data_IF_214338616497
#
_entry.id   IF_214338616497
#
_cell.length_a   1.000
_cell.length_b   1.000
_cell.length_c   1.000
_cell.angle_alpha   90.00
_cell.angle_beta   90.00
_cell.angle_gamma   90.00
#
_symmetry.space_group_name_H-M   'P 1'
#
loop_
_entity.id
_entity.type
_entity.pdbx_description
1 polymer ?
#
# COMPACT_ATOMS: atom_id res chain seq x y z
N UNK A 1 5.40 -5.90 -0.88
CA UNK A 1 6.91 -5.88 -2.24
C UNK A 1 7.33 -5.30 -2.61
N UNK A 2 8.01 -4.86 -3.96
CA UNK A 2 7.97 -4.15 -5.13
C UNK A 2 7.39 -4.69 -6.23
N UNK A 3 7.29 -4.37 -7.16
CA UNK A 3 6.36 -5.01 -8.18
C UNK A 3 7.35 -5.95 -9.42
N UNK A 4 8.24 -5.68 -8.90
CA UNK A 4 9.44 -6.58 -9.54
C UNK A 4 9.57 -7.67 -8.99
N UNK A 5 9.31 -7.86 -7.69
CA UNK A 5 9.55 -9.07 -7.00
C UNK A 5 8.19 -9.66 -7.02
N UNK A 6 6.82 -8.79 -6.79
CA UNK A 6 5.86 -9.27 -7.25
C UNK A 6 5.64 -9.88 -8.29
N UNK A 7 6.19 -9.44 -10.02
CA UNK A 7 5.89 -10.23 -10.79
C UNK A 7 7.41 -11.43 -10.86
N UNK A 8 8.37 -11.48 -9.78
CA UNK A 8 9.05 -13.05 -10.11
C UNK A 8 8.61 -13.88 -9.03
N UNK A 9 7.21 -13.75 -8.28
CA UNK A 9 6.64 -14.32 -7.15
C UNK A 9 5.58 -15.08 -7.74
N UNK A 10 4.97 -14.36 -8.92
CA UNK A 10 3.75 -14.80 -10.05
C UNK A 10 4.65 -15.71 -10.83
N UNK A 11 5.76 -15.42 -11.37
CA UNK A 11 6.52 -16.33 -12.55
C UNK A 11 6.87 -17.91 -11.75
N UNK A 12 7.34 -17.56 -10.58
CA UNK A 12 7.89 -18.73 -9.63
C UNK A 12 6.23 -19.44 -9.08
N UNK A 13 5.10 -19.28 -9.24
CA UNK A 13 3.98 -19.89 -8.83
C UNK A 13 3.86 -20.34 -10.08
N UNK A 14 3.28 -19.17 -11.27
CA UNK A 14 3.01 -20.43 -12.92
C UNK A 14 4.10 -21.59 -12.62
N UNK A 15 5.23 -21.69 -12.56
CA UNK A 15 5.99 -22.30 -13.14
C UNK A 15 5.45 -23.52 -12.05
N UNK A 16 5.59 -23.34 -10.70
CA UNK A 16 5.42 -24.44 -10.13
C UNK A 16 3.51 -25.28 -10.22
N UNK A 17 3.00 -24.45 -11.01
CA UNK A 17 1.91 -24.66 -11.23
C UNK A 17 1.74 -25.26 -12.74
N UNK A 18 2.42 -24.43 -13.42
CA UNK A 18 2.85 -25.75 -14.69
C UNK A 18 3.75 -27.27 -14.69
N UNK A 19 4.05 -27.67 -13.91
CA UNK A 19 4.64 -28.68 -13.19
C UNK A 19 3.54 -30.03 -13.31
N UNK A 20 3.26 -31.23 -13.62
CA UNK A 20 2.55 -32.15 -13.44
C UNK A 20 2.59 -32.85 -11.97
N UNK A 21 1.91 -31.95 -10.85
CA UNK A 21 2.12 -33.06 -9.47
C UNK A 21 1.07 -33.34 -8.79
N UNK A 22 0.97 -34.34 -8.07
CA UNK A 22 -0.58 -35.23 -7.79
C UNK A 22 -1.91 -34.31 -6.79
N UNK A 23 -0.74 -32.66 -6.16
CA UNK A 23 -1.92 -32.45 -5.19
C UNK A 23 -1.03 -31.21 -4.55
N UNK A 24 -1.26 -29.95 -3.79
CA UNK A 24 -1.22 -28.96 -3.43
C UNK A 24 -0.01 -29.58 -2.23
N UNK A 25 0.67 -30.40 -1.75
CA UNK A 25 1.85 -30.82 -0.92
C UNK A 25 2.79 -30.31 -1.92
N UNK A 26 2.69 -31.60 -3.15
CA UNK A 26 4.43 -31.73 -3.82
C UNK A 26 4.49 -30.30 -4.21
N UNK A 27 2.95 -29.39 -4.49
CA UNK A 27 3.13 -27.99 -5.38
C UNK A 27 4.05 -26.97 -4.40
N UNK A 28 3.44 -27.21 -3.06
CA UNK A 28 3.66 -26.25 -1.93
C UNK A 28 5.49 -26.63 -1.32
N UNK A 29 5.88 -28.01 -1.72
CA UNK A 29 7.03 -28.34 -1.56
C UNK A 29 7.88 -27.88 -3.21
N UNK A 30 7.45 -27.75 -4.11
CA UNK A 30 7.90 -27.27 -5.40
C UNK A 30 8.14 -25.66 -5.37
N UNK A 31 7.79 -24.77 -5.01
CA UNK A 31 7.66 -23.71 -4.72
C UNK A 31 8.58 -23.36 -3.40
N UNK A 32 8.83 -23.59 -2.72
CA UNK A 32 9.74 -23.78 -1.73
C UNK A 32 11.26 -23.56 -2.44
N UNK A 33 11.37 -25.08 -3.14
CA UNK A 33 12.86 -26.07 -3.31
C UNK A 33 13.10 -24.87 -5.19
N UNK A 34 11.79 -24.30 -5.56
CA UNK A 34 12.56 -23.65 -7.06
C UNK A 34 13.19 -22.32 -6.95
N UNK A 35 12.36 -21.25 -5.45
CA UNK A 35 12.68 -19.99 -5.31
C UNK A 35 14.34 -20.24 -5.13
N UNK A 36 14.45 -21.38 -4.04
CA UNK A 36 16.15 -21.51 -3.51
C UNK A 36 17.21 -22.27 -4.94
N UNK A 37 16.48 -22.94 -5.68
CA UNK A 37 17.37 -23.65 -6.68
C UNK A 37 17.34 -22.69 -7.86
N UNK A 38 16.68 -21.18 -8.22
CA UNK A 38 16.61 -20.48 -9.13
C UNK A 38 17.58 -19.84 -9.81
N UNK A 39 18.75 -19.75 -9.34
CA UNK A 39 20.16 -19.07 -9.62
C UNK A 39 20.84 -19.87 -10.60
N UNK A 40 20.86 -21.55 -10.07
CA UNK A 40 21.74 -22.77 -10.44
C UNK A 40 21.40 -23.84 -10.23
N UNK A 41 19.86 -24.01 -10.67
CA UNK A 41 19.62 -25.41 -10.60
C UNK A 41 19.49 -25.84 -9.24
N UNK A 42 20.32 -25.36 -7.45
CA UNK A 42 20.34 -26.66 -6.75
C UNK A 42 20.29 -25.76 -5.81
N UNK A 43 19.08 -25.81 -4.88
CA UNK A 43 18.47 -25.44 -3.68
C UNK A 43 18.48 -26.00 -2.57
N UNK A 44 18.63 -25.76 -1.06
CA UNK A 44 18.71 -26.62 -0.26
C UNK A 44 17.52 -26.65 0.28
N UNK A 45 16.93 -27.82 1.29
CA UNK A 45 16.14 -27.94 2.21
C UNK A 45 16.28 -28.54 3.11
N UNK A 46 15.89 -28.68 3.88
CA UNK A 46 15.86 -28.82 5.93
C UNK A 46 14.64 -29.87 6.29
N UNK A 47 14.67 -31.02 6.64
CA UNK A 47 13.80 -31.81 7.81
C UNK A 47 12.67 -30.53 8.20
N UNK A 48 13.50 -29.84 8.95
CA UNK A 48 12.32 -28.93 9.75
C UNK A 48 11.65 -27.64 8.93
N UNK A 49 12.29 -27.39 7.72
CA UNK A 49 11.81 -27.08 6.44
C UNK A 49 9.88 -27.90 6.54
N UNK A 50 10.74 -28.83 5.56
CA UNK A 50 9.52 -30.10 5.39
C UNK A 50 8.50 -29.81 6.66
N UNK A 51 8.77 -29.94 7.92
CA UNK A 51 7.98 -30.09 9.24
C UNK A 51 6.91 -28.66 8.84
N UNK A 52 7.20 -27.73 8.59
CA UNK A 52 7.06 -26.25 8.82
C UNK A 52 6.21 -26.11 7.64
N UNK A 53 5.83 -26.84 6.81
CA UNK A 53 4.98 -27.19 5.23
C UNK A 53 3.52 -27.79 5.86
N UNK A 54 3.45 -28.60 6.74
CA UNK A 54 2.66 -29.29 7.05
C UNK A 54 1.72 -30.35 6.07
N UNK A 55 2.85 -30.47 5.63
CA UNK A 55 2.31 -31.63 4.53
C UNK A 55 1.50 -32.51 5.27
N UNK A 56 0.61 -33.31 4.50
CA UNK A 56 -0.49 -34.49 4.82
C UNK A 56 0.77 -35.26 4.82
N UNK A 57 1.00 -36.17 3.62
CA UNK A 57 2.48 -37.03 3.28
C UNK A 57 3.97 -36.03 2.93
N UNK A 58 4.87 -36.17 3.49
CA UNK A 58 5.97 -35.73 2.83
C UNK A 58 6.74 -36.53 2.03
N UNK A 59 6.76 -37.72 2.08
CA UNK A 59 7.17 -38.70 1.37
C UNK A 59 6.90 -38.97 0.12
N UNK A 60 5.24 -39.47 0.06
CA UNK A 60 4.81 -38.81 -1.20
C UNK A 60 4.99 -37.59 -1.91
N UNK A 61 4.93 -36.34 -1.18
CA UNK A 61 5.08 -35.19 -2.03
C UNK A 61 6.72 -35.40 -2.58
N UNK A 62 7.46 -35.34 -2.12
CA UNK A 62 8.98 -35.43 -2.64
C UNK A 62 9.12 -36.60 -3.43
N UNK A 63 8.64 -37.69 -3.16
CA UNK A 63 8.82 -38.81 -4.41
C UNK A 63 7.66 -38.05 -5.70
N UNK A 64 6.80 -37.46 -5.43
CA UNK A 64 6.14 -37.05 -6.64
C UNK A 64 7.49 -36.19 -7.83
N UNK A 65 7.86 -35.01 -7.04
CA UNK A 65 9.07 -34.11 -7.27
C UNK A 65 10.20 -35.04 -8.00
N UNK A 66 10.49 -36.56 -7.24
CA UNK A 66 11.41 -37.45 -7.99
C UNK A 66 10.70 -38.14 -9.18
N UNK A 67 9.87 -38.29 -9.88
CA UNK A 67 9.57 -38.77 -10.34
C UNK A 67 9.33 -37.39 -12.32
N UNK A 68 9.34 -36.31 -11.30
CA UNK A 68 9.72 -34.66 -12.28
C UNK A 68 11.70 -34.79 -12.80
N UNK A 69 12.12 -35.89 -12.00
CA UNK A 69 13.94 -35.98 -12.30
C UNK A 69 14.27 -35.05 -11.30
N UNK A 70 13.90 -34.78 -10.43
CA UNK A 70 14.14 -33.61 -9.51
C UNK A 70 15.06 -34.63 -8.80
N UNK A 71 16.96 -34.41 -7.90
CA UNK A 71 17.32 -35.33 -7.50
C UNK A 71 17.20 -34.93 -6.07
N UNK A 72 16.34 -35.69 -5.51
CA UNK A 72 16.61 -35.38 -3.53
C UNK A 72 16.62 -36.70 -2.63
N UNK A 73 17.88 -36.63 -2.13
CA UNK A 73 18.20 -37.02 -0.97
C UNK A 73 17.45 -38.15 0.17
N UNK A 74 17.16 -38.97 0.47
CA UNK A 74 16.51 -39.82 1.86
C UNK A 74 17.11 -39.07 2.93
N UNK A 75 18.41 -38.83 2.93
CA UNK A 75 19.28 -38.08 4.14
C UNK A 75 17.89 -36.92 4.71
N UNK A 76 17.21 -36.16 3.79
CA UNK A 76 16.02 -35.24 4.04
C UNK A 76 14.94 -35.65 5.27
N UNK A 77 14.89 -37.25 5.50
CA UNK A 77 13.96 -37.80 6.38
C UNK A 77 14.85 -38.34 7.22
N UNK A 78 16.28 -38.67 6.96
CA UNK A 78 16.54 -39.97 8.08
C UNK A 78 18.24 -39.35 9.13
N UNK A 79 18.20 -38.30 8.26
CA UNK A 79 19.40 -37.61 9.13
C UNK A 79 18.73 -36.12 10.26
N UNK A 80 19.76 -36.07 10.65
CA UNK A 80 19.57 -34.59 11.71
C UNK A 80 18.70 -33.11 10.76
N UNK A 81 17.04 -32.81 11.58
CA UNK A 81 16.39 -32.32 11.08
C UNK A 81 17.31 -30.81 10.22
N UNK A 82 18.11 -30.69 10.97
CA UNK A 82 18.84 -29.21 10.42
C UNK A 82 19.86 -29.38 9.42
N UNK A 83 20.19 -30.10 8.95
CA UNK A 83 20.98 -30.44 8.09
C UNK A 83 20.13 -30.04 6.88
N UNK A 84 20.86 -29.07 6.36
CA UNK A 84 20.90 -29.09 4.80
C UNK A 84 20.72 -29.76 3.43
N UNK A 85 19.81 -30.67 3.19
CA UNK A 85 19.78 -31.36 2.43
C UNK A 85 19.96 -30.47 0.44
N UNK A 86 20.97 -30.91 -0.50
CA UNK A 86 20.64 -30.21 -1.73
C UNK A 86 19.75 -31.01 -2.15
N UNK A 87 18.97 -30.10 -3.16
CA UNK A 87 17.93 -30.41 -3.89
C UNK A 87 18.24 -30.22 -5.49
N UNK A 88 18.22 -31.17 -6.31
CA UNK A 88 18.62 -30.30 -7.93
C UNK A 88 17.62 -30.67 -8.72
N UNK A 89 17.10 -29.06 -9.12
CA UNK A 89 15.88 -28.89 -9.93
C UNK A 89 16.77 -28.97 -11.76
N UNK A 90 16.47 -29.98 -12.57
CA UNK A 90 16.92 -30.11 -13.35
C UNK A 90 16.71 -28.82 -14.19
N UNK A 91 15.59 -28.48 -14.69
CA UNK A 91 14.80 -27.41 -15.89
C UNK A 91 15.75 -26.02 -15.70
N UNK A 92 15.97 -25.69 -13.81
CA UNK A 92 16.56 -24.48 -13.48
C UNK A 92 18.31 -24.82 -13.70
N UNK A 93 18.74 -25.98 -13.98
CA UNK A 93 20.59 -25.83 -14.45
C UNK A 93 20.62 -25.80 -15.74
N UNK A 94 20.03 -25.48 -16.60
CA UNK A 94 20.13 -24.75 -17.79
C UNK A 94 20.49 -23.21 -18.04
N UNK A 95 21.54 -23.02 -18.57
CA UNK A 95 21.68 -21.64 -18.82
C UNK A 95 21.33 -20.89 -19.94
N UNK A 96 20.46 -21.49 -20.91
CA UNK A 96 19.63 -21.08 -22.12
C UNK A 96 18.23 -21.31 -21.40
N UNK A 97 17.20 -20.20 -21.43
CA UNK A 97 15.82 -20.81 -21.22
C UNK A 97 15.55 -20.89 -19.99
N UNK A 98 16.16 -20.27 -19.06
CA UNK A 98 16.46 -20.48 -17.49
C UNK A 98 15.06 -20.03 -17.06
N UNK A 99 13.68 -20.93 -16.59
CA UNK A 99 12.57 -20.66 -16.68
C UNK A 99 11.68 -19.53 -15.25
N UNK A 100 12.73 -19.43 -14.47
CA UNK A 100 13.27 -18.85 -13.26
C UNK A 100 14.17 -18.36 -12.94
N UNK A 101 14.69 -16.73 -14.13
CA UNK A 101 15.95 -16.26 -14.30
C UNK A 101 16.55 -14.95 -12.97
N UNK A 102 16.08 -15.13 -11.78
CA UNK A 102 16.15 -14.80 -10.31
C UNK A 102 17.92 -14.52 -10.21
N UNK A 103 18.00 -12.44 -10.08
CA UNK A 103 19.18 -12.55 -9.55
C UNK A 103 19.15 -12.42 -8.15
N UNK A 104 20.39 -12.70 -7.56
CA UNK A 104 20.49 -13.17 -5.78
C UNK A 104 19.71 -12.19 -5.06
N UNK A 105 19.17 -10.79 -5.25
CA UNK A 105 18.39 -9.68 -4.37
C UNK A 105 16.82 -10.35 -4.45
N UNK A 106 16.59 -10.76 -6.10
CA UNK A 106 15.52 -11.08 -6.39
C UNK A 106 14.57 -12.29 -5.66
N UNK A 107 16.00 -13.34 -6.00
CA UNK A 107 15.54 -14.50 -5.29
C UNK A 107 15.46 -14.85 -3.87
N UNK A 108 16.13 -14.03 -3.05
CA UNK A 108 16.08 -13.32 -1.14
C UNK A 108 15.12 -13.00 -0.88
N UNK A 109 14.87 -12.36 -1.65
CA UNK A 109 13.69 -11.18 -1.55
C UNK A 109 12.05 -11.76 -1.48
N UNK A 110 12.25 -12.83 -2.86
CA UNK A 110 10.34 -13.94 -2.81
C UNK A 110 10.94 -14.83 -2.13
N UNK A 111 11.73 -15.34 -1.59
CA UNK A 111 12.17 -16.56 -0.87
C UNK A 111 11.93 -16.29 0.44
N UNK A 112 12.15 -14.82 1.19
CA UNK A 112 11.94 -14.91 1.99
C UNK A 112 10.25 -14.11 2.70
N UNK A 113 9.66 -13.57 1.35
CA UNK A 113 8.56 -13.35 1.28
C UNK A 113 7.72 -14.62 1.37
N UNK A 114 7.91 -15.69 0.39
CA UNK A 114 7.11 -17.09 0.66
C UNK A 114 7.20 -17.49 1.77
N UNK A 115 8.09 -17.29 2.83
CA UNK A 115 8.20 -17.48 4.29
C UNK A 115 7.71 -16.81 5.31
N UNK A 116 7.61 -15.71 4.97
CA UNK A 116 6.86 -14.92 5.57
C UNK A 116 5.44 -15.19 4.87
N UNK A 117 4.73 -15.36 3.98
CA UNK A 117 3.16 -15.73 3.70
C UNK A 117 2.64 -17.02 4.57
N UNK A 118 3.28 -17.93 4.27
CA UNK A 118 3.13 -19.25 4.68
C UNK A 118 3.05 -19.04 6.72
N UNK A 119 4.07 -18.31 7.31
CA UNK A 119 3.73 -18.29 8.66
C UNK A 119 3.34 -17.21 9.37
N UNK A 120 2.39 -16.40 8.02
CA UNK A 120 0.97 -15.19 8.48
C UNK A 120 -0.01 -16.27 9.37
N UNK A 121 -0.27 -15.22 10.63
CA UNK A 121 -1.59 -15.92 11.54
C UNK A 121 -2.45 -16.31 10.74
N UNK A 122 -3.62 -16.10 9.81
CA UNK A 122 -4.69 -16.48 8.84
C UNK A 122 -4.18 -17.99 8.67
N UNK A 123 -2.80 -18.17 7.86
CA UNK A 123 -2.33 -19.19 6.53
C UNK A 123 -1.58 -20.10 7.48
N UNK A 124 -1.22 -19.88 8.32
CA UNK A 124 0.01 -20.79 8.98
C UNK A 124 -0.45 -21.95 9.73
N UNK A 125 -1.94 -22.32 9.58
CA UNK A 125 -2.51 -23.47 10.75
C UNK A 125 -3.66 -23.78 9.60
N UNK A 126 -3.19 -23.05 8.15
CA UNK A 126 -4.25 -23.69 6.89
C UNK A 126 -3.43 -25.35 6.30
N UNK A 127 -4.19 -26.29 5.68
CA UNK A 127 -3.91 -27.49 5.00
C UNK A 127 -2.81 -26.82 3.85
N UNK A 128 -2.12 -27.35 3.22
CA UNK A 128 -0.85 -27.23 2.00
C UNK A 128 -1.74 -26.34 0.98
N UNK A 129 -3.27 -26.77 0.97
CA UNK A 129 -4.00 -26.33 -0.26
C UNK A 129 -4.06 -24.67 0.21
N UNK A 130 -4.72 -24.27 1.45
CA UNK A 130 -4.47 -22.94 1.89
C UNK A 130 -3.67 -22.30 2.24
N UNK A 131 -2.89 -22.34 2.00
CA UNK A 131 -1.07 -22.29 2.25
C UNK A 131 -0.74 -21.66 1.19
N UNK A 132 -0.53 -22.60 -0.04
CA UNK A 132 -0.41 -22.45 -1.50
C UNK A 132 -1.46 -21.28 -2.06
N UNK A 133 -2.48 -21.64 -1.96
CA UNK A 133 -3.96 -20.14 -2.34
C UNK A 133 -2.92 -18.85 -1.66
N UNK A 134 -2.89 -18.93 0.07
CA UNK A 134 -2.47 -17.65 0.43
C UNK A 134 -1.37 -17.21 0.09
N UNK A 135 -0.47 -17.77 -1.20
CA UNK A 135 0.68 -17.16 -2.02
C UNK A 135 0.41 -16.83 -3.13
N UNK A 136 -0.11 -17.51 -3.97
CA UNK A 136 -1.24 -17.06 -5.27
C UNK A 136 -1.94 -15.77 -4.96
N UNK A 137 -3.05 -15.51 -4.11
CA UNK A 137 -3.98 -14.44 -3.58
C UNK A 137 -2.98 -13.20 -3.24
N UNK A 138 -1.66 -13.71 -2.76
CA UNK A 138 -0.96 -12.31 -2.44
C UNK A 138 0.37 -11.90 -2.89
N UNK A 139 0.39 -12.81 -4.08
CA UNK A 139 1.30 -12.49 -5.68
C UNK A 139 0.43 -11.85 -6.59
N UNK A 140 -0.76 -11.85 -6.17
CA UNK A 140 -1.71 -11.58 -7.15
C UNK A 140 -2.50 -10.42 -6.93
N UNK A 141 -2.68 -10.13 -5.69
CA UNK A 141 -2.68 -8.75 -5.17
C UNK A 141 -2.10 -7.09 -5.51
N UNK A 142 -3.35 -6.47 -6.00
CA UNK A 142 -3.06 -5.03 -6.82
C UNK A 142 -2.57 -4.57 -5.23
N UNK A 143 -1.91 -2.89 -5.04
CA UNK A 143 -1.70 -2.40 -4.31
C UNK A 143 -2.44 -2.14 -3.32
N UNK A 144 -3.77 -1.79 -3.97
CA UNK A 144 -5.49 -1.94 -2.76
C UNK A 144 -5.91 -2.74 -2.55
N UNK A 145 -4.87 -3.83 -2.25
CA UNK A 145 -5.58 -5.46 -2.14
C UNK A 145 -6.51 -5.89 -2.74
N UNK A 146 -6.85 -5.40 -3.89
CA UNK A 146 -7.85 -6.57 -5.02
C UNK A 146 -6.90 -7.41 -5.52
N UNK A 147 -7.27 -8.51 -5.84
CA UNK A 147 -7.09 -9.21 -7.09
C UNK A 147 -7.84 -10.02 -7.93
N UNK A 148 -7.76 -10.82 -8.90
CA UNK A 148 -8.44 -11.70 -9.42
C UNK A 148 -7.67 -13.37 -9.27
N UNK A 149 -8.27 -13.72 -9.18
CA UNK A 149 -7.60 -15.58 -9.11
C UNK A 149 -7.36 -15.63 -10.51
N UNK A 150 -5.92 -15.84 -10.58
CA UNK A 150 -5.30 -16.01 -12.12
C UNK A 150 -5.85 -17.74 -12.76
N UNK A 151 -5.64 -17.69 -13.88
CA UNK A 151 -6.17 -19.12 -14.59
C UNK A 151 -5.41 -20.29 -14.13
N UNK A 152 -4.31 -19.87 -14.04
CA UNK A 152 -3.15 -20.70 -13.60
C UNK A 152 -3.44 -21.26 -11.57
N UNK A 153 -3.97 -20.89 -11.45
CA UNK A 153 -4.48 -20.99 -9.96
C UNK A 153 -4.97 -22.14 -9.80
N UNK A 154 -4.62 -23.48 -8.57
CA UNK A 154 -4.65 -24.72 -8.64
C UNK A 154 -6.05 -25.12 -8.33
N UNK A 155 -6.83 -25.99 -8.61
CA UNK A 155 -7.76 -26.67 -8.34
C UNK A 155 -8.51 -26.82 -6.92
N UNK A 156 -7.79 -27.75 -6.62
CA UNK A 156 -7.44 -27.58 -5.48
C UNK A 156 -7.43 -26.84 -4.19
N UNK A 157 -6.99 -25.55 -4.55
CA UNK A 157 -6.31 -24.59 -3.76
C UNK A 157 -7.95 -23.47 -3.52
N UNK A 158 -9.22 -23.37 -4.93
CA UNK A 158 -10.28 -23.33 -4.69
C UNK A 158 -10.70 -23.93 -4.00
N UNK A 159 -11.18 -24.89 -3.37
CA UNK A 159 -11.48 -25.85 -2.21
C UNK A 159 -11.34 -24.77 -0.83
N UNK A 160 -10.19 -24.39 -0.15
CA UNK A 160 -9.64 -23.39 0.53
C UNK A 160 -9.74 -21.95 0.76
N UNK A 161 -10.52 -21.28 -0.28
CA UNK A 161 -10.55 -20.24 -0.41
C UNK A 161 -11.86 -19.67 0.60
N UNK A 162 -12.93 -20.32 1.25
CA UNK A 162 -14.27 -19.80 2.34
C UNK A 162 -13.06 -19.96 3.34
N UNK A 163 -12.32 -20.95 3.84
CA UNK A 163 -11.24 -20.77 4.74
C UNK A 163 -10.65 -19.71 4.87
N UNK A 164 -10.07 -19.03 4.08
CA UNK A 164 -9.46 -17.77 3.59
C UNK A 164 -9.95 -16.79 4.11
N UNK A 165 -11.69 -16.54 3.91
CA UNK A 165 -12.44 -15.66 3.97
C UNK A 165 -12.23 -15.43 5.50
N UNK A 166 -12.89 -17.11 6.21
CA UNK A 166 -13.25 -17.19 7.61
C UNK A 166 -12.01 -16.89 8.55
N UNK A 167 -10.68 -17.37 8.12
CA UNK A 167 -9.48 -16.69 9.01
C UNK A 167 -8.91 -15.50 9.01
N UNK A 168 -9.81 -14.46 8.17
CA UNK A 168 -9.30 -13.01 8.12
C UNK A 168 -8.02 -12.88 7.21
N UNK A 169 -7.90 -13.64 6.05
CA UNK A 169 -7.31 -13.32 5.25
C UNK A 169 -7.98 -12.82 4.17
N UNK A 170 -9.08 -12.94 3.54
CA UNK A 170 -9.53 -12.42 2.94
C UNK A 170 -10.96 -11.48 3.92
N UNK A 171 -10.90 -10.48 2.88
CA UNK A 171 -12.09 -9.45 3.59
C UNK A 171 -13.62 -9.43 2.56
N UNK A 172 -13.42 -9.94 1.19
CA UNK A 172 -14.42 -10.13 0.16
C UNK A 172 -13.90 -10.93 -0.43
N UNK A 173 -14.86 -12.11 -1.08
CA UNK A 173 -14.82 -13.05 -2.25
C UNK A 173 -15.60 -13.19 -2.82
N UNK A 174 -15.50 -13.02 -4.28
CA UNK A 174 -16.47 -13.25 -5.43
C UNK A 174 -15.70 -14.91 -6.00
N UNK A 175 -16.82 -14.93 -7.25
CA UNK A 175 -16.25 -16.10 -7.87
C UNK A 175 -14.50 -16.02 -8.47
N UNK A 176 -14.67 -14.99 -9.76
CA UNK A 176 -13.07 -14.73 -9.73
C UNK A 176 -12.47 -13.80 -9.15
N UNK A 177 -13.20 -13.17 -7.90
CA UNK A 177 -12.20 -11.94 -7.22
C UNK A 177 -12.25 -11.73 -5.57
N UNK A 178 -11.00 -11.47 -5.40
CA UNK A 178 -11.25 -11.43 -3.93
C UNK A 178 -10.31 -10.07 -3.85
N UNK A 179 -10.62 -9.70 -2.20
CA UNK A 179 -9.56 -8.43 -1.43
C UNK A 179 -8.97 -9.12 -0.04
N UNK A 180 -7.83 -8.90 -0.23
CA UNK A 180 -7.31 -8.96 0.79
C UNK A 180 -7.66 -8.30 2.08
N UNK A 181 -7.43 -9.12 3.49
CA UNK A 181 -7.64 -8.17 4.67
C UNK A 181 -6.32 -7.14 4.70
N UNK A 182 -6.46 -5.75 5.40
CA UNK A 182 -5.43 -5.16 5.71
C UNK A 182 -4.45 -5.45 6.75
N UNK A 183 -4.40 -6.73 7.31
CA UNK A 183 -3.46 -6.86 8.71
C UNK A 183 -2.51 -8.15 7.39
N UNK A 184 -3.00 -8.16 6.63
CA UNK A 184 -1.90 -8.89 5.22
C UNK A 184 -1.46 -8.32 3.82
N UNK A 185 -2.33 -6.77 4.63
CA UNK A 185 -1.33 -5.78 3.57
C UNK A 185 0.00 -5.78 3.08
N UNK A 186 1.01 -6.37 4.07
CA UNK A 186 2.63 -6.02 4.10
C UNK A 186 2.98 -7.40 3.11
N UNK A 187 2.24 -8.39 3.16
CA UNK A 187 2.54 -9.79 1.86
C UNK A 187 2.15 -8.96 0.70
N UNK A 188 1.41 -8.42 0.15
CA UNK A 188 1.03 -8.03 -1.32
C UNK A 188 2.07 -7.77 -2.64
N UNK A 189 1.66 -8.71 -3.52
CA UNK A 189 2.73 -9.09 -3.91
C UNK A 189 2.76 -7.75 -5.27
N UNK A 190 1.54 -6.25 -4.63
CA UNK A 190 1.69 -5.19 -5.95
C UNK A 190 1.54 -5.54 -7.50
N UNK A 191 0.68 -6.55 -7.91
CA UNK A 191 0.26 -6.55 -9.08
C UNK A 191 -0.20 -5.51 -9.97
N UNK A 192 -0.36 -4.64 -11.11
CA UNK A 192 -0.49 -3.37 -11.80
C UNK A 192 -1.99 -4.19 -12.24
N UNK A 193 -3.35 -3.35 -11.92
CA UNK A 193 -4.29 -3.57 -12.03
C UNK A 193 -4.56 -3.97 -13.74
N UNK A 194 -5.61 -4.48 -14.01
CA UNK A 194 -5.95 -5.19 -15.49
C UNK A 194 -6.71 -3.53 -16.13
N UNK A 195 -6.27 -3.69 -17.19
CA UNK A 195 -7.18 -2.42 -17.77
C UNK A 195 -8.87 -2.72 -17.93
N UNK A 196 -9.13 -3.92 -17.69
CA UNK A 196 -10.32 -3.94 -17.34
C UNK A 196 -10.89 -4.30 -15.77
N UNK A 197 -9.84 -4.29 -15.01
CA UNK A 197 -10.12 -3.56 -13.52
C UNK A 197 -10.39 -2.32 -12.91
N UNK A 198 -9.30 -1.73 -14.21
CA UNK A 198 -9.50 0.07 -13.59
C UNK A 198 -11.23 0.38 -14.39
N UNK A 199 -11.52 0.20 -15.67
CA UNK A 199 -12.67 0.26 -15.70
C UNK A 199 -13.51 -0.63 -14.86
N UNK A 200 -13.91 -1.61 -14.56
CA UNK A 200 -14.97 -2.02 -13.79
C UNK A 200 -14.99 -1.08 -12.37
N UNK A 201 -13.75 -0.47 -12.40
CA UNK A 201 -13.55 0.34 -11.01
C UNK A 201 -14.25 1.62 -11.43
N UNK A 202 -13.73 2.22 -12.71
CA UNK A 202 -14.30 3.65 -12.65
C UNK A 202 -15.61 3.47 -13.08
N UNK A 203 -16.52 2.02 -13.53
CA UNK A 203 -17.67 2.28 -14.20
C UNK A 203 -18.91 2.20 -12.01
N UNK A 204 -17.75 1.48 -11.11
CA UNK A 204 -18.34 1.02 -9.53
C UNK A 204 -17.98 2.26 -9.48
N UNK A 205 -16.82 3.08 -9.33
CA UNK A 205 -16.68 4.81 -8.76
C UNK A 205 -17.86 5.51 -9.35
N UNK A 206 -17.78 5.70 -10.59
CA UNK A 206 -18.97 6.10 -10.95
C UNK A 206 -20.91 5.50 -10.33
N UNK A 207 -20.71 4.33 -10.32
CA UNK A 207 -21.85 4.18 -9.87
C UNK A 207 -22.26 3.97 -8.02
N UNK A 208 -20.65 3.90 -7.20
CA UNK A 208 -20.71 4.27 -6.40
C UNK A 208 -20.95 5.67 -5.40
N UNK A 209 -20.89 6.96 -6.39
CA UNK A 209 -20.34 8.12 -6.58
C UNK A 209 -22.14 8.22 -5.82
N UNK A 210 -22.97 7.80 -5.32
CA UNK A 210 -23.82 7.62 -4.62
C UNK A 210 -22.78 7.25 -3.33
N UNK A 211 -22.80 8.63 -2.92
CA UNK A 211 -22.19 8.97 -1.46
C UNK A 211 -22.26 7.49 -0.61
N UNK A 212 -20.77 6.81 -0.73
CA UNK A 212 -20.33 6.21 0.09
C UNK A 212 -20.48 7.13 1.60
N UNK A 213 -20.82 7.54 2.17
CA UNK A 213 -20.90 8.20 3.37
C UNK A 213 -19.37 7.83 4.58
N UNK A 214 -18.73 8.04 4.80
CA UNK A 214 -17.73 7.76 5.96
C UNK A 214 -18.85 7.91 6.92
N UNK A 215 -19.11 6.80 7.63
CA UNK A 215 -19.59 7.00 9.51
C UNK A 215 -19.29 8.32 9.88
N UNK A 216 -20.41 9.33 9.65
CA UNK A 216 -20.15 10.80 9.81
C UNK A 216 -19.89 10.73 11.28
N UNK A 217 -18.53 11.07 11.86
CA UNK A 217 -18.19 11.47 13.06
C UNK A 217 -19.77 12.04 13.35
N UNK A 218 -20.49 11.91 14.21
CA UNK A 218 -21.12 13.11 14.28
C UNK A 218 -20.96 14.22 15.09
N UNK A 219 -21.13 15.21 14.28
CA UNK A 219 -20.83 16.00 14.67
C UNK A 219 -21.51 16.26 16.28
N UNK A 220 -20.76 17.07 16.83
CA UNK A 220 -21.55 17.66 18.45
C UNK A 220 -21.13 18.48 18.63
N UNK A 221 -22.52 20.27 18.20
CA UNK A 221 -21.79 21.17 18.22
C UNK A 221 -21.38 21.81 19.68
N UNK A 222 -21.93 20.87 21.17
CA UNK A 222 -21.72 21.25 22.09
C UNK A 222 -20.04 20.91 22.45
N UNK A 223 -19.61 19.54 22.07
CA UNK A 223 -18.00 19.05 21.91
C UNK A 223 -17.44 20.49 20.93
N UNK A 224 -17.85 20.55 19.97
CA UNK A 224 -17.02 21.66 18.76
C UNK A 224 -17.01 22.84 19.62
N UNK A 225 -18.14 23.30 20.31
CA UNK A 225 -17.82 25.14 21.21
C UNK A 225 -17.15 24.18 22.49
N UNK A 226 -17.38 23.41 23.16
CA UNK A 226 -16.55 23.15 24.42
C UNK A 226 -14.69 23.03 23.57
N UNK A 227 -14.69 22.71 22.87
CA UNK A 227 -13.19 22.47 22.23
C UNK A 227 -12.75 24.24 21.73
N UNK A 228 -13.41 24.35 20.92
CA UNK A 228 -13.06 25.81 21.46
C UNK A 228 -12.65 26.86 22.62
N UNK A 229 -13.69 26.78 23.75
CA UNK A 229 -13.70 27.48 24.56
C UNK A 229 -12.19 27.19 25.76
N UNK A 230 -11.90 25.60 25.49
CA UNK A 230 -10.48 25.59 26.06
C UNK A 230 -9.49 25.30 25.09
N UNK A 231 -9.58 25.41 24.03
CA UNK A 231 -8.31 25.86 23.10
C UNK A 231 -7.85 27.63 23.26
N UNK A 232 -6.71 27.67 22.83
CA UNK A 232 -6.01 29.20 22.95
C UNK A 232 -6.44 30.40 22.32
N UNK A 233 -6.54 31.42 22.22
CA UNK A 233 -7.31 32.50 21.74
C UNK A 233 -6.25 32.52 20.32
N UNK A 234 -5.16 32.08 20.13
CA UNK A 234 -4.92 32.19 18.49
C UNK A 234 -5.38 30.76 17.99
N UNK A 235 -5.57 29.76 18.55
CA UNK A 235 -5.85 28.41 18.24
C UNK A 235 -7.68 28.77 17.48
N UNK A 236 -8.29 29.67 18.40
CA UNK A 236 -9.38 29.72 18.54
C UNK A 236 -9.87 30.33 17.16
N UNK A 237 -9.12 31.79 17.37
CA UNK A 237 -9.32 32.78 15.80
C UNK A 237 -8.87 31.94 15.05
N UNK A 238 -8.20 30.88 14.78
CA UNK A 238 -7.49 30.45 13.49
C UNK A 238 -8.74 29.32 13.22
N UNK A 239 -9.44 28.59 13.92
CA UNK A 239 -10.48 27.70 13.79
C UNK A 239 -11.75 28.63 13.10
N UNK A 240 -12.08 29.41 13.93
CA UNK A 240 -13.53 30.25 14.09
C UNK A 240 -13.29 31.43 12.42
N UNK A 241 -11.62 31.43 11.80
CA UNK A 241 -11.20 32.23 10.78
C UNK A 241 -11.42 30.77 9.62
N UNK A 242 -11.37 29.46 9.94
CA UNK A 242 -11.47 28.42 8.98
C UNK A 242 -12.95 27.99 8.87
N UNK A 243 -14.00 28.26 10.28
CA UNK A 243 -15.59 27.57 9.85
C UNK A 243 -15.99 28.93 9.56
N UNK A 244 -15.99 30.18 9.15
CA UNK A 244 -16.72 31.16 8.95
C UNK A 244 -15.93 32.02 7.80
N UNK A 245 -15.30 31.07 6.53
CA UNK A 245 -14.95 31.36 5.12
C UNK A 245 -15.30 31.65 4.45
N UNK A 246 -15.96 32.69 4.32
CA UNK A 246 -17.51 33.24 2.98
C UNK A 246 -16.64 32.61 1.53
N UNK A 247 -15.06 32.03 1.31
CA UNK A 247 -15.13 31.73 -0.39
C UNK A 247 -15.11 29.97 -0.15
N UNK A 248 -14.53 29.10 1.47
CA UNK A 248 -14.55 28.18 1.47
C UNK A 248 -15.74 27.10 1.80
N UNK A 249 -16.66 28.05 2.21
CA UNK A 249 -17.89 27.27 2.42
C UNK A 249 -18.07 26.15 2.94
N UNK A 250 -16.78 25.98 4.13
CA UNK A 250 -16.68 24.67 4.96
C UNK A 250 -18.17 24.21 5.92
N UNK A 251 -18.40 22.92 5.50
CA UNK A 251 -18.96 21.95 6.75
C UNK A 251 -18.62 22.43 8.19
N UNK A 252 -18.95 22.79 9.02
CA UNK A 252 -18.82 22.78 10.09
C UNK A 252 -18.43 21.61 10.94
N UNK A 253 -19.33 20.37 10.85
CA UNK A 253 -18.42 19.12 10.89
C UNK A 253 -17.29 18.92 10.30
N UNK A 254 -17.03 18.86 9.40
CA UNK A 254 -15.45 19.02 8.32
C UNK A 254 -14.95 19.54 9.14
N UNK A 255 -14.74 20.79 9.37
CA UNK A 255 -14.11 21.61 10.60
C UNK A 255 -13.60 21.38 11.71
N UNK A 256 -14.67 21.12 12.62
CA UNK A 256 -14.41 20.06 13.81
C UNK A 256 -13.89 19.08 13.83
N UNK A 257 -14.26 18.00 12.71
CA UNK A 257 -13.82 16.62 12.58
C UNK A 257 -11.93 16.93 12.65
N UNK A 258 -11.61 18.00 11.45
CA UNK A 258 -9.74 18.48 11.02
C UNK A 258 -9.29 19.34 12.43
N UNK A 259 -9.84 19.48 13.55
CA UNK A 259 -9.28 20.28 14.42
C UNK A 259 -9.29 19.59 15.40
N UNK A 260 -10.19 18.69 16.16
CA UNK A 260 -10.11 17.73 16.75
C UNK A 260 -10.03 16.13 17.18
N UNK A 261 -9.17 15.86 15.95
CA UNK A 261 -8.36 14.45 14.99
C UNK A 261 -7.29 14.40 15.51
N UNK A 262 -7.24 13.09 16.08
CA UNK A 262 -5.84 13.22 16.90
C UNK A 262 -5.05 12.44 15.14
N UNK A 263 -3.74 13.25 15.07
CA UNK A 263 -2.83 13.21 14.17
C UNK A 263 -1.90 11.94 14.45
N UNK A 264 -2.54 10.66 13.72
CA UNK A 264 -1.39 9.53 13.71
C UNK A 264 -0.57 9.58 12.54
N UNK A 265 1.17 8.89 13.11
CA UNK A 265 2.18 9.01 11.93
C UNK A 265 1.93 7.95 11.09
N UNK A 266 2.08 8.64 9.64
CA UNK A 266 1.61 7.96 8.96
C UNK A 266 2.89 7.71 8.12
N UNK A 267 3.04 6.14 7.56
CA UNK A 267 3.80 5.43 6.79
C UNK A 267 3.89 5.85 5.56
N UNK A 268 5.40 6.11 4.82
CA UNK A 268 4.88 6.56 3.38
C UNK A 268 5.20 5.56 2.51
N UNK A 269 4.46 4.36 1.98
CA UNK A 269 4.58 3.93 1.06
C UNK A 269 5.75 3.65 -0.23
N UNK A 270 6.67 2.85 -1.03
CA UNK A 270 7.91 3.71 -1.93
C UNK A 270 6.98 3.59 -3.07
N UNK A 271 6.30 3.19 -3.76
CA UNK A 271 5.38 3.70 -4.80
C UNK A 271 5.00 5.47 -4.73
N UNK A 272 4.52 5.90 -3.31
CA UNK A 272 4.25 7.36 -3.43
C UNK A 272 5.46 7.97 -3.67
N UNK A 273 6.76 7.25 -3.06
CA UNK A 273 7.75 7.96 -3.56
C UNK A 273 8.59 8.51 -5.30
N UNK A 274 8.21 7.10 -5.73
CA UNK A 274 8.00 6.86 -7.43
C UNK A 274 7.20 8.16 -8.13
N UNK A 275 6.04 7.60 -7.87
CA UNK A 275 4.64 8.51 -7.95
C UNK A 275 4.98 10.15 -7.92
N UNK A 276 5.99 10.46 -6.72
CA UNK A 276 6.42 12.07 -6.66
C UNK A 276 7.83 12.37 -7.48
N UNK A 277 8.39 11.17 -7.19
CA UNK A 277 9.54 10.79 -8.34
C UNK A 277 9.28 11.93 -9.51
N UNK A 278 8.25 10.95 -10.18
CA UNK A 278 7.44 11.37 -11.97
C UNK A 278 6.83 12.76 -11.92
N UNK A 279 6.21 13.35 -11.04
CA UNK A 279 5.47 14.33 -10.58
C UNK A 279 6.73 15.66 -10.30
N UNK A 280 7.69 15.05 -9.60
CA UNK A 280 8.42 15.98 -9.41
C UNK A 280 9.35 16.70 -10.90
N UNK A 281 9.30 15.92 -12.13
CA UNK A 281 10.03 16.26 -12.91
C UNK A 281 9.38 17.04 -13.87
N UNK A 282 7.76 16.91 -13.88
CA UNK A 282 7.01 17.15 -14.58
C UNK A 282 6.83 18.89 -14.15
N UNK A 283 7.06 19.09 -13.24
CA UNK A 283 6.73 20.59 -11.77
C UNK A 283 8.20 20.64 -11.13
N UNK A 284 8.82 21.67 -12.44
CA UNK A 284 10.20 21.92 -11.15
C UNK A 284 10.08 23.10 -10.73
N UNK A 285 9.31 24.00 -10.69
CA UNK A 285 8.68 25.24 -10.18
C UNK A 285 7.93 25.51 -9.34
N UNK A 286 7.49 24.00 -8.94
CA UNK A 286 6.33 23.35 -7.46
C UNK A 286 6.71 24.49 -6.26
N UNK A 287 7.68 25.16 -6.48
CA UNK A 287 8.21 25.40 -4.58
C UNK A 287 7.83 26.96 -4.85
N UNK A 288 8.12 27.91 -5.40
CA UNK A 288 8.18 29.04 -5.59
C UNK A 288 6.54 29.53 -5.94
N UNK A 289 5.76 28.39 -6.89
CA UNK A 289 4.24 28.46 -7.21
C UNK A 289 3.45 27.85 -5.90
N UNK A 290 3.98 27.09 -5.06
CA UNK A 290 3.14 26.61 -3.65
C UNK A 290 3.01 27.72 -2.66
N UNK A 291 4.46 28.36 -2.56
CA UNK A 291 4.42 29.37 -1.64
C UNK A 291 3.53 30.43 -2.35
N UNK A 292 3.80 30.85 -3.46
CA UNK A 292 3.13 32.41 -3.73
C UNK A 292 1.28 32.04 -4.07
N UNK A 293 1.11 30.80 -4.49
CA UNK A 293 -0.37 29.84 -4.14
C UNK A 293 -0.67 30.72 -2.18
N UNK A 294 -0.06 29.86 -1.66
CA UNK A 294 -0.68 30.15 -0.32
C UNK A 294 -0.30 31.65 0.09
N UNK A 295 0.46 32.40 -0.06
CA UNK A 295 -0.01 34.13 -0.33
C UNK A 295 -1.21 34.35 -1.02
N UNK A 296 -1.25 33.74 -1.82
CA UNK A 296 -2.97 34.59 -2.94
C UNK A 296 -4.14 34.05 -1.87
N UNK A 297 -3.66 32.71 -1.49
CA UNK A 297 -5.09 31.98 -1.09
C UNK A 297 -5.40 32.83 0.76
N UNK A 298 -4.65 33.20 1.34
CA UNK A 298 -4.49 33.72 2.34
C UNK A 298 -4.96 34.67 2.70
N UNK A 299 -4.75 35.80 1.82
CA UNK A 299 -5.37 37.24 1.22
C UNK A 299 -6.67 37.14 0.38
N UNK A 300 -7.04 36.19 0.09
CA UNK A 300 -8.66 35.71 -0.21
C UNK A 300 -9.39 35.08 0.93
N UNK A 301 -8.67 34.27 1.46
CA UNK A 301 -9.23 33.39 2.61
C UNK A 301 -9.59 33.96 4.01
N UNK A 302 -8.16 34.78 4.48
CA UNK A 302 -7.83 35.11 5.82
C UNK A 302 -6.61 33.44 6.30
N UNK A 303 -6.92 32.86 6.14
CA UNK A 303 -6.52 31.38 6.48
C UNK A 303 -5.55 30.68 5.51
N UNK A 304 -4.52 29.89 5.79
CA UNK A 304 -3.81 28.90 4.59
C UNK A 304 -4.62 27.93 4.05
N UNK A 305 -4.29 27.38 2.97
CA UNK A 305 -4.68 26.46 2.21
C UNK A 305 -4.69 24.90 3.28
N UNK A 306 -5.67 24.10 2.82
CA UNK A 306 -5.39 22.62 3.56
C UNK A 306 -4.29 22.06 2.34
N UNK A 307 -3.89 20.68 2.34
CA UNK A 307 -3.07 20.16 1.39
C UNK A 307 -4.25 19.61 -0.04
N UNK A 308 -5.21 19.70 0.46
CA UNK A 308 -6.12 19.49 -0.95
C UNK A 308 -5.95 20.79 -1.93
N UNK A 309 -7.03 21.91 -1.08
CA UNK A 309 -6.84 22.87 -1.55
C UNK A 309 -5.42 23.55 -2.41
N UNK A 310 -4.56 23.22 -1.57
CA UNK A 310 -3.14 23.88 -2.26
C UNK A 310 -3.14 22.94 -3.69
N UNK A 311 -3.03 21.80 -3.27
CA UNK A 311 -2.96 20.63 -5.00
C UNK A 311 -3.83 20.96 -6.29
N UNK A 312 -5.12 20.94 -5.67
CA UNK A 312 -6.62 21.27 -6.17
C UNK A 312 -6.00 22.83 -7.15
N UNK A 313 -6.03 24.08 -6.01
CA UNK A 313 -6.18 25.21 -6.38
C UNK A 313 -4.56 25.44 -7.76
N UNK A 314 -3.44 24.47 -7.55
CA UNK A 314 -2.19 24.21 -8.78
C UNK A 314 -2.66 23.80 -9.77
N UNK A 315 -4.04 23.08 -9.73
CA UNK A 315 -4.18 21.99 -10.82
C UNK A 315 -3.26 20.43 -10.79
N UNK A 316 -2.75 20.73 -9.63
CA UNK A 316 -1.75 19.17 -9.71
C UNK A 316 -2.62 18.15 -9.77
N UNK A 317 -3.19 17.65 -10.81
CA UNK A 317 -3.69 16.38 -11.04
C UNK A 317 -2.70 14.88 -10.26
N UNK A 318 -2.76 15.15 -8.53
CA UNK A 318 -2.13 13.57 -8.11
C UNK A 318 -3.27 13.00 -6.98
N UNK A 319 -3.24 12.27 -6.92
CA UNK A 319 -4.05 11.16 -6.04
C UNK A 319 -3.69 11.48 -4.47
N UNK A 320 -4.83 11.42 -3.62
CA UNK A 320 -4.63 12.32 -2.27
C UNK A 320 -2.93 11.56 -1.48
N UNK A 321 -2.68 10.37 -1.65
CA UNK A 321 -1.32 9.83 -0.65
C UNK A 321 -0.43 10.52 -1.13
N UNK A 322 -0.39 10.87 -2.56
CA UNK A 322 0.87 11.61 -3.23
C UNK A 322 0.61 13.07 -3.03
N UNK A 323 -0.55 13.82 -3.20
CA UNK A 323 -0.63 14.93 -2.47
C UNK A 323 -0.05 15.46 -1.13
N UNK A 324 -0.35 14.46 0.03
CA UNK A 324 0.41 14.61 1.40
C UNK A 324 1.47 14.56 1.39
N UNK A 325 2.33 13.82 0.34
CA UNK A 325 3.56 13.43 0.05
C UNK A 325 4.34 14.66 -0.35
N UNK A 326 3.63 15.24 -1.32
CA UNK A 326 4.09 16.77 -1.87
C UNK A 326 4.46 17.74 -1.25
N UNK A 327 3.16 18.00 -0.17
CA UNK A 327 3.10 19.01 0.53
C UNK A 327 4.68 18.47 2.07
N UNK A 328 4.60 17.53 2.14
CA UNK A 328 5.21 17.19 3.23
C UNK A 328 7.33 17.14 2.17
N UNK A 329 7.00 17.08 1.36
CA UNK A 329 8.59 17.77 0.59
C UNK A 329 8.87 19.02 0.67
N UNK A 330 7.58 19.93 0.19
CA UNK A 330 7.68 21.19 0.30
C UNK A 330 7.66 21.80 1.69
N UNK A 331 7.30 21.22 2.78
CA UNK A 331 7.60 21.57 4.33
C UNK A 331 9.29 21.00 4.46
N UNK A 332 9.60 20.28 3.82
CA UNK A 332 11.21 20.01 3.98
C UNK A 332 12.26 20.34 3.40
N UNK A 333 11.96 20.74 2.01
CA UNK A 333 12.85 21.67 1.74
C UNK A 333 12.21 23.48 1.71
N UNK A 334 11.76 23.60 2.94
CA UNK A 334 11.07 24.79 3.19
C UNK A 334 10.90 25.57 2.67
N UNK A 335 9.92 25.39 1.81
CA UNK A 335 9.31 26.19 0.77
C UNK A 335 7.61 26.54 1.26
N UNK A 336 7.16 25.65 2.21
CA UNK A 336 6.52 25.72 3.13
C UNK A 336 6.91 25.50 4.29
N UNK A 337 5.69 26.18 5.45
CA UNK A 337 5.47 25.93 6.47
C UNK A 337 4.29 26.13 6.76
N UNK A 338 4.49 25.30 8.17
CA UNK A 338 3.01 24.75 9.06
C UNK A 338 3.07 25.09 10.81
N UNK A 339 1.48 24.81 11.15
CA UNK A 339 1.62 24.77 12.46
C UNK A 339 1.23 23.22 12.95
N UNK A 340 1.97 22.40 12.62
CA UNK A 340 1.81 20.81 13.11
C UNK A 340 1.31 20.89 14.61
N UNK A 341 0.41 20.53 15.10
CA UNK A 341 -0.41 19.39 13.91
C UNK A 341 -1.72 20.53 13.36
N UNK A 342 -1.91 21.76 13.67
CA UNK A 342 -2.94 22.81 13.00
C UNK A 342 -3.09 22.63 11.95
N UNK A 343 -4.47 22.51 11.26
CA UNK A 343 -4.84 22.46 9.81
C UNK A 343 -5.17 23.83 9.35
N UNK A 344 -4.77 23.61 7.61
CA UNK A 344 -5.14 24.80 7.47
C UNK A 344 -4.39 26.04 7.35
N UNK A 345 -2.80 25.37 7.79
CA UNK A 345 -1.73 26.90 8.10
C UNK A 345 -0.57 27.14 7.61
N UNK A 346 -0.70 26.30 6.15
CA UNK A 346 0.35 26.46 5.53
C UNK A 346 0.45 27.47 4.62
N UNK A 347 2.17 28.44 5.00
CA UNK A 347 2.34 29.39 4.39
C UNK A 347 4.04 29.27 3.82
N UNK A 348 4.40 30.38 3.30
CA UNK A 348 5.52 30.28 2.80
C UNK A 348 6.47 30.65 4.19
N UNK A 349 7.58 29.33 3.90
CA UNK A 349 8.85 28.82 4.31
C UNK A 349 9.85 29.79 4.62
N UNK A 350 10.93 29.71 5.04
CA UNK A 350 12.24 30.21 5.02
C UNK A 350 12.65 30.39 3.54
N UNK A 351 12.46 29.53 2.75
CA UNK A 351 13.29 29.66 1.57
C UNK A 351 12.39 30.16 0.40
N UNK A 352 10.81 30.18 0.63
CA UNK A 352 10.21 31.08 -0.42
C UNK A 352 10.79 32.91 0.23
N UNK A 353 10.09 32.79 1.58
CA UNK A 353 10.57 34.27 2.19
C UNK A 353 12.44 34.88 1.73
N UNK A 354 13.07 34.40 1.87
CA UNK A 354 14.67 34.15 1.22
C UNK A 354 14.68 34.38 -0.31
N UNK A 355 13.47 34.43 -0.87
CA UNK A 355 13.26 34.93 -2.59
C UNK A 355 12.10 36.10 -2.61
N UNK A 356 12.02 36.46 -1.70
CA UNK A 356 10.82 37.74 -1.48
C UNK A 356 9.24 37.56 -1.57
N UNK A 357 8.84 35.73 -1.41
CA UNK A 357 7.77 35.38 -1.17
C UNK A 357 7.27 35.63 0.15
N UNK A 358 6.70 36.33 0.96
CA UNK A 358 6.54 36.70 1.85
C UNK A 358 5.27 36.99 2.12
N UNK A 359 4.34 36.70 3.29
CA UNK A 359 2.65 36.98 3.66
C UNK A 359 2.79 38.84 3.94
N UNK A 360 2.10 39.44 3.53
CA UNK A 360 1.72 40.65 3.86
C UNK A 360 1.56 41.09 5.41
N UNK A 361 2.15 41.77 5.95
CA UNK A 361 2.39 42.24 7.48
C UNK A 361 1.03 42.91 7.25
N UNK A 362 0.47 42.39 8.64
CA UNK A 362 -0.87 42.52 9.07
C UNK A 362 -1.20 44.23 9.02
N UNK A 363 -2.47 44.45 7.93
CA UNK A 363 -2.99 46.12 8.42
C UNK A 363 -3.07 46.16 9.38
N UNK A 364 -2.46 47.04 10.24
CA UNK A 364 -2.31 47.75 11.82
C UNK A 364 -4.19 48.36 11.35
N UNK A 365 -4.72 47.77 11.95
CA UNK A 365 -5.98 48.83 11.58
C UNK A 365 -6.40 49.80 10.70
N UNK A 366 -6.16 50.51 9.76
CA UNK A 366 -6.35 51.96 9.38
C UNK A 366 -8.16 52.53 8.97
N UNK A 367 -8.52 52.93 9.91
CA UNK A 367 -9.47 53.44 9.48
C UNK A 367 -10.87 52.86 9.07
N UNK A 368 -11.68 52.47 9.62
CA UNK A 368 -13.53 52.43 9.37
C UNK A 368 -13.56 54.27 8.59
N UNK A 369 -13.52 54.14 7.44
CA UNK A 369 -14.52 55.47 7.17
C UNK A 369 -15.87 54.94 7.51
N UNK A 370 -16.26 55.61 8.06
CA UNK A 370 -17.75 55.98 8.12
C UNK A 370 -18.02 56.71 7.04
N UNK A 371 -18.73 55.85 6.40
CA UNK A 371 -19.94 56.97 5.32
C UNK A 371 -21.14 57.65 5.96
N UNK A 372 -21.13 58.87 5.59
CA UNK A 372 -22.29 59.55 6.45
C UNK A 372 -23.37 59.25 4.84
N UNK A 373 -24.56 59.01 5.49
CA UNK A 373 -25.73 59.26 4.64
C UNK A 373 -27.24 58.56 5.07
N UNK A 374 -27.89 59.32 4.92
CA UNK A 374 -28.28 60.61 3.93
C UNK A 374 -28.77 61.94 5.21
#
# INVERSE_FOLDING_TARGET
MSSQQGEAARTLLSYASSLTLPGPDAQLVAVVVAIRAARGGVGNLTGADLSALRLGDAREAIDALRHLGWQISDALFDDDPATPVPITVPDLTQTDDHPLPFGKNVRSRVSGWTTRVLSAKPVKKLPPAGRLAGLFLTAHSTSKLLGQIPSDFPEACRAALPDLLQKGFLTELSEDHYRLDLAVRHLSGLRRPAEGEQTTEAAKAEGQVERRTRPAVRFDPDAWTQWKHAASPALRRHAEAVEYCAVCELDPGQVAAAFMERVRPQFTPKWIKNAYGEWKETHPDRGPQAAEFTVAFRVEHGHGPSHNQLCSGLGWDACRSVRGFIVRRLLSNEWLMDTSPVPWTLRPGTMAQAQGIVLPKARTSAAVAVRPGP
#
